data_IF_631119445229
#
_entry.id   IF_631119445229
#
_cell.length_a   1.000
_cell.length_b   1.000
_cell.length_c   1.000
_cell.angle_alpha   90.00
_cell.angle_beta   90.00
_cell.angle_gamma   90.00
#
_symmetry.space_group_name_H-M   'P 1'
#
loop_
_entity.id
_entity.type
_entity.pdbx_description
1 polymer ?
#
# COMPACT_ATOMS: atom_id res chain seq x y z
N UNK A 1 -2.37 -12.32 -4.14
CA UNK A 1 -2.23 -12.42 -2.67
C UNK A 1 -1.68 -13.35 -1.71
N UNK A 2 -0.76 -11.94 -0.81
CA UNK A 2 -0.06 -12.59 0.10
C UNK A 2 -0.77 -12.88 1.59
N UNK A 3 -0.29 -13.87 1.89
CA UNK A 3 -0.81 -14.29 3.31
C UNK A 3 0.25 -14.48 4.72
N UNK A 4 0.20 -13.62 6.06
CA UNK A 4 0.53 -13.79 6.96
C UNK A 4 0.49 -14.02 8.14
N UNK A 5 0.67 -15.41 8.78
CA UNK A 5 -0.04 -15.33 10.07
C UNK A 5 0.99 -15.26 11.26
N UNK A 6 0.25 -14.39 12.70
CA UNK A 6 1.53 -14.16 13.57
C UNK A 6 0.85 -14.59 14.66
N UNK A 7 1.58 -15.33 15.88
CA UNK A 7 0.89 -15.56 17.40
C UNK A 7 0.67 -14.45 18.42
N UNK A 8 -0.42 -14.65 19.13
CA UNK A 8 0.00 -13.09 20.34
C UNK A 8 0.47 -14.00 20.92
N UNK A 9 1.12 -13.32 22.30
CA UNK A 9 1.86 -13.72 23.21
C UNK A 9 0.86 -14.90 24.30
N UNK A 10 -0.19 -14.64 23.93
CA UNK A 10 -1.50 -15.94 24.69
C UNK A 10 -1.44 -17.09 23.82
N UNK A 11 -1.04 -17.40 22.44
CA UNK A 11 -0.61 -18.43 22.05
C UNK A 11 -2.06 -18.30 20.74
N UNK A 12 -2.68 -17.11 20.64
CA UNK A 12 -4.06 -17.14 19.46
C UNK A 12 -3.47 -16.40 18.48
N UNK A 13 -4.22 -17.02 17.01
CA UNK A 13 -3.97 -16.55 16.14
C UNK A 13 -5.04 -15.61 16.11
N UNK A 14 -3.95 -14.65 15.39
CA UNK A 14 -4.26 -12.96 14.78
C UNK A 14 -4.28 -13.03 13.69
N UNK A 15 -4.89 -12.34 12.62
CA UNK A 15 -4.50 -12.33 11.50
C UNK A 15 -3.71 -11.04 11.95
N UNK A 16 -3.11 -10.99 10.78
CA UNK A 16 -1.59 -10.40 10.36
C UNK A 16 -1.37 -9.73 9.54
N UNK A 17 -1.10 -9.57 8.03
CA UNK A 17 -1.51 -8.78 6.99
C UNK A 17 -2.23 -9.54 5.95
N UNK A 18 -2.83 -8.59 4.85
CA UNK A 18 -3.14 -9.43 3.48
C UNK A 18 -2.68 -8.44 2.43
N UNK A 19 -2.32 -8.91 1.71
CA UNK A 19 -2.03 -7.74 -0.11
C UNK A 19 -2.69 -8.31 -0.80
N UNK A 20 -3.46 -7.63 -1.43
CA UNK A 20 -4.28 -7.81 -2.80
C UNK A 20 -3.81 -6.78 -3.52
N UNK A 21 -3.23 -7.40 -5.07
CA UNK A 21 -3.27 -6.88 -6.06
C UNK A 21 -3.79 -7.41 -7.18
N UNK A 22 -4.50 -6.96 -8.33
CA UNK A 22 -5.21 -7.81 -8.89
C UNK A 22 -4.41 -7.06 -10.66
N UNK A 23 -4.21 -8.57 -11.24
CA UNK A 23 -3.12 -8.28 -12.70
C UNK A 23 -3.68 -7.20 -13.68
N UNK A 24 -5.34 -7.23 -13.60
CA UNK A 24 -6.14 -6.47 -14.25
C UNK A 24 -5.66 -4.75 -13.87
N UNK A 25 -5.78 -4.84 -12.38
CA UNK A 25 -5.55 -3.06 -11.97
C UNK A 25 -4.37 -2.51 -12.08
N UNK A 26 -3.22 -3.51 -12.10
CA UNK A 26 -1.85 -3.78 -12.20
C UNK A 26 -1.65 -3.04 -13.76
N UNK A 27 -2.01 -3.85 -14.32
CA UNK A 27 -2.42 -3.26 -16.11
C UNK A 27 -3.00 -2.37 -16.73
N UNK A 28 -4.03 -2.51 -15.96
CA UNK A 28 -4.93 -1.01 -16.45
C UNK A 28 -4.32 0.66 -15.81
N UNK A 29 -3.13 0.50 -14.83
CA UNK A 29 -2.52 1.42 -14.29
C UNK A 29 -1.59 1.62 -14.97
N UNK A 30 -0.54 0.73 -15.17
CA UNK A 30 0.59 0.65 -16.29
C UNK A 30 0.36 1.05 -17.48
N UNK A 31 -0.65 0.81 -17.94
CA UNK A 31 -0.75 1.36 -19.61
C UNK A 31 -1.95 2.71 -19.62
N UNK A 32 -2.47 2.94 -18.33
CA UNK A 32 -3.30 3.93 -19.09
C UNK A 32 -2.98 5.26 -17.59
N UNK A 33 -2.95 4.91 -16.98
CA UNK A 33 -3.30 5.74 -15.43
C UNK A 33 -2.07 6.86 -15.58
N UNK A 34 -1.98 8.23 -14.70
CA UNK A 34 -1.23 9.24 -14.69
C UNK A 34 -0.55 8.54 -13.58
N UNK A 35 1.03 8.87 -13.78
CA UNK A 35 1.90 8.35 -12.68
C UNK A 35 2.06 8.71 -11.42
N UNK A 36 0.65 9.05 -10.83
CA UNK A 36 0.47 9.96 -9.20
C UNK A 36 -0.48 8.68 -8.59
N UNK A 37 0.24 8.42 -7.29
CA UNK A 37 0.05 7.54 -6.82
C UNK A 37 -0.29 7.90 -5.04
N UNK A 38 -1.82 7.72 -5.13
CA UNK A 38 -2.72 8.13 -3.36
C UNK A 38 -2.14 7.38 -2.61
N UNK A 39 -1.48 7.02 -1.75
CA UNK A 39 -1.66 6.37 -0.52
C UNK A 39 -2.42 6.77 1.06
N UNK A 40 -3.06 5.75 1.34
CA UNK A 40 -4.09 6.19 2.55
C UNK A 40 -4.37 4.98 3.37
N UNK A 41 -4.31 5.17 4.52
CA UNK A 41 -4.60 4.53 5.71
C UNK A 41 -6.14 4.72 6.20
N UNK A 42 -6.94 3.85 6.67
CA UNK A 42 -8.19 3.89 7.02
C UNK A 42 -8.57 3.08 7.92
N UNK A 43 -9.52 2.72 9.21
CA UNK A 43 -9.76 1.98 10.27
C UNK A 43 -11.11 1.62 9.88
N UNK A 44 -10.56 0.19 9.65
CA UNK A 44 -12.00 -0.97 9.93
C UNK A 44 -12.83 -0.80 10.99
N UNK A 45 -14.06 -0.75 10.88
CA UNK A 45 -15.25 -0.98 11.60
C UNK A 45 -16.00 -2.28 11.65
N UNK A 46 -14.69 -3.41 11.92
CA UNK A 46 -14.85 -4.84 12.32
C UNK A 46 -14.59 -5.13 13.64
N UNK A 47 -15.52 -6.27 13.81
CA UNK A 47 -15.43 -6.96 15.40
C UNK A 47 -13.21 -6.93 15.92
N UNK A 48 -12.87 -7.46 15.08
CA UNK A 48 -11.33 -7.55 14.83
C UNK A 48 -10.42 -6.28 15.19
N UNK A 49 -11.27 -4.63 14.38
CA UNK A 49 -10.44 -4.06 13.97
C UNK A 49 -10.05 -4.32 12.43
N UNK A 50 -8.53 -3.49 12.78
CA UNK A 50 -7.58 -3.40 11.79
C UNK A 50 -7.80 -2.11 10.95
N UNK A 51 -6.81 -2.10 9.94
CA UNK A 51 -6.34 -0.87 8.70
C UNK A 51 -6.41 -1.53 7.61
N UNK A 52 -7.41 -0.58 6.62
CA UNK A 52 -7.32 -0.49 5.23
C UNK A 52 -6.48 0.11 4.65
N UNK A 53 -5.46 -0.72 3.96
CA UNK A 53 -4.29 0.21 3.65
C UNK A 53 -4.37 0.01 1.77
N UNK A 54 -4.49 1.68 1.42
CA UNK A 54 -4.92 1.40 0.12
C UNK A 54 -3.91 2.40 -0.88
N UNK A 55 -3.54 1.95 -2.14
CA UNK A 55 -3.29 2.66 -2.85
C UNK A 55 -4.01 2.80 -4.57
N UNK A 56 -4.13 4.23 -4.44
CA UNK A 56 -5.20 4.64 -5.86
C UNK A 56 -4.17 5.40 -6.62
N UNK A 57 -5.09 5.40 -8.03
CA UNK A 57 -3.98 6.97 -8.87
C UNK A 57 -5.38 7.44 -9.33
N UNK A 58 -5.19 7.95 -10.81
CA UNK A 58 -6.13 8.84 -11.38
C UNK A 58 -5.98 8.37 -12.86
N UNK A 59 -7.12 7.53 -12.76
CA UNK A 59 -7.40 7.28 -14.78
C UNK A 59 -7.22 8.40 -16.07
N UNK A 60 -7.24 8.20 -17.04
CA UNK A 60 -7.71 9.11 -18.30
C UNK A 60 -8.71 9.75 -18.35
N UNK A 61 -10.03 9.53 -17.22
CA UNK A 61 -10.96 10.08 -17.36
C UNK A 61 -11.75 10.71 -16.09
N UNK A 62 -10.28 11.09 -15.45
CA UNK A 62 -10.14 11.85 -14.64
C UNK A 62 -10.67 11.55 -12.89
N UNK A 63 -11.16 9.86 -13.11
CA UNK A 63 -11.89 9.14 -12.00
C UNK A 63 -10.46 8.18 -11.24
N UNK A 64 -11.10 7.90 -9.73
CA UNK A 64 -10.58 7.08 -8.92
C UNK A 64 -10.17 6.09 -9.41
N UNK A 65 -9.06 5.05 -9.34
CA UNK A 65 -8.95 4.42 -9.51
C UNK A 65 -8.13 3.36 -8.66
N UNK A 66 -8.69 2.42 -8.28
CA UNK A 66 -8.22 1.40 -7.28
C UNK A 66 -6.84 0.35 -7.62
N UNK A 67 -5.48 0.81 -6.94
CA UNK A 67 -4.48 0.13 -7.56
C UNK A 67 -4.12 -1.58 -7.08
N UNK A 68 -3.77 -1.24 -5.85
CA UNK A 68 -4.29 -2.24 -4.42
C UNK A 68 -4.62 -1.72 -3.22
N UNK A 69 -4.82 -2.90 -2.28
CA UNK A 69 -5.60 -2.70 -0.92
C UNK A 69 -4.71 -3.79 -0.21
N UNK A 70 -4.13 -3.53 1.36
CA UNK A 70 -4.10 -4.81 1.84
C UNK A 70 -5.06 -4.24 3.38
N UNK A 71 -5.07 -5.34 4.09
CA UNK A 71 -5.16 -5.36 5.48
C UNK A 71 -4.32 -5.55 6.48
N UNK A 72 -4.36 -5.14 7.38
CA UNK A 72 -3.32 -5.10 8.12
C UNK A 72 -3.74 -4.81 10.03
N UNK A 73 -3.41 -5.51 10.53
CA UNK A 73 -3.94 -5.66 12.26
C UNK A 73 -3.22 -4.21 12.95
N UNK A 74 -2.31 -3.28 12.67
CA UNK A 74 -1.99 -2.28 13.09
C UNK A 74 -1.45 -1.50 12.30
N UNK A 75 -1.84 0.03 11.97
CA UNK A 75 -1.15 0.98 11.44
C UNK A 75 0.50 1.51 11.89
N UNK A 76 1.43 1.11 11.17
CA UNK A 76 2.87 0.98 12.02
C UNK A 76 4.09 1.69 10.95
N UNK A 77 4.88 2.06 11.26
CA UNK A 77 5.59 1.84 9.75
C UNK A 77 6.30 0.67 9.38
N UNK A 78 5.69 -0.43 10.27
CA UNK A 78 6.61 -1.38 9.40
C UNK A 78 5.56 -2.26 8.42
N UNK A 79 3.99 -2.29 8.79
CA UNK A 79 3.26 -2.16 7.82
C UNK A 79 2.89 -1.21 6.47
N UNK A 80 3.29 0.46 6.95
CA UNK A 80 3.76 0.94 5.70
C UNK A 80 4.69 0.32 4.78
N UNK A 81 5.89 -0.16 5.47
CA UNK A 81 6.71 -0.53 4.81
C UNK A 81 6.36 -1.77 3.97
N UNK A 82 6.01 -2.31 4.63
CA UNK A 82 5.72 -4.13 3.67
C UNK A 82 4.52 -3.48 2.90
N UNK A 83 3.78 -2.77 2.69
CA UNK A 83 2.76 -2.46 1.93
C UNK A 83 3.43 -1.83 0.69
N UNK A 84 4.55 -0.36 0.98
CA UNK A 84 4.95 0.29 0.41
C UNK A 84 5.83 -0.75 -0.99
N UNK A 85 6.42 -1.77 0.04
CA UNK A 85 7.10 -2.89 -0.69
C UNK A 85 7.07 -3.89 -1.88
N UNK A 86 5.40 -4.15 -1.53
CA UNK A 86 4.73 -5.20 -2.13
C UNK A 86 4.00 -3.84 -3.88
N UNK A 87 3.77 -2.80 -2.96
CA UNK A 87 3.51 -1.82 -4.40
C UNK A 87 4.55 -1.89 -5.59
N UNK A 88 5.85 -1.80 -4.88
CA UNK A 88 6.82 -1.20 -5.49
C UNK A 88 7.38 -2.41 -6.32
N UNK A 89 7.50 -3.78 -6.25
CA UNK A 89 7.64 -4.81 -6.42
C UNK A 89 6.22 -5.29 -7.45
N UNK A 90 4.98 -4.90 -7.56
CA UNK A 90 4.01 -5.06 -8.16
C UNK A 90 3.72 -4.37 -9.20
N UNK A 91 4.42 -2.79 -9.38
CA UNK A 91 4.37 -2.09 -10.09
C UNK A 91 5.59 -1.68 -10.99
N UNK A 92 6.91 -2.86 -10.46
CA UNK A 92 7.82 -2.99 -11.16
C UNK A 92 8.72 -1.40 -11.14
N UNK A 93 8.28 -0.50 -9.82
CA UNK A 93 9.27 0.59 -10.05
C UNK A 93 10.58 0.43 -9.75
N UNK A 94 11.07 1.14 -10.97
CA UNK A 94 12.83 1.07 -10.45
C UNK A 94 12.96 2.92 -10.31
N UNK A 95 14.92 2.68 -10.27
CA UNK A 95 15.04 4.04 -9.57
C UNK A 95 14.76 5.27 -10.18
N UNK A 96 14.44 5.01 -12.19
CA UNK A 96 14.64 6.46 -12.70
C UNK A 96 12.75 6.76 -13.24
N UNK A 97 11.77 5.46 -12.34
CA UNK A 97 10.54 5.93 -13.08
C UNK A 97 10.20 7.47 -12.00
N UNK A 98 9.74 7.98 -13.20
CA UNK A 98 8.48 9.26 -12.29
C UNK A 98 7.03 8.75 -12.12
N UNK A 99 7.35 8.66 -10.90
CA UNK A 99 5.94 8.31 -9.64
C UNK A 99 6.22 9.61 -8.84
N UNK A 100 5.23 10.23 -8.80
CA UNK A 100 4.10 11.57 -7.68
C UNK A 100 3.30 10.63 -6.56
N UNK A 101 4.16 10.49 -5.35
CA UNK A 101 3.00 10.08 -4.54
C UNK A 101 2.47 10.96 -3.79
N UNK A 102 0.88 11.36 -3.23
CA UNK A 102 0.04 11.57 -2.52
C UNK A 102 -0.16 10.93 -1.21
N UNK A 103 -0.14 11.84 0.39
CA UNK A 103 -0.73 11.01 1.13
C UNK A 103 -1.28 12.11 2.03
N UNK A 104 -1.99 11.73 3.10
CA UNK A 104 -2.72 12.48 4.18
C UNK A 104 -1.45 12.84 5.45
N UNK A 105 -0.14 12.28 5.40
CA UNK A 105 1.01 12.62 6.15
C UNK A 105 0.57 11.80 7.39
N UNK A 106 0.10 10.84 7.30
CA UNK A 106 -0.34 10.05 8.61
C UNK A 106 1.61 9.54 9.29
N UNK A 107 1.41 9.95 10.61
CA UNK A 107 2.54 9.73 11.29
C UNK A 107 3.92 8.91 11.11
N UNK A 108 3.35 7.98 10.81
CA UNK A 108 4.00 6.69 10.29
C UNK A 108 4.41 6.11 9.26
N UNK A 109 4.24 7.30 7.59
CA UNK A 109 4.03 6.99 6.61
C UNK A 109 5.20 7.34 6.12
N UNK A 110 5.52 8.34 6.26
CA UNK A 110 6.94 9.53 5.82
C UNK A 110 7.98 8.51 6.56
N UNK A 111 8.45 7.79 7.50
CA UNK A 111 9.57 7.49 7.85
C UNK A 111 9.55 6.28 7.13
N UNK A 112 8.20 5.15 6.48
CA UNK A 112 8.54 4.08 5.44
C UNK A 112 8.73 4.70 4.42
N UNK A 113 8.35 5.51 3.85
CA UNK A 113 8.26 5.97 2.63
C UNK A 113 10.56 6.40 2.24
N UNK A 114 10.78 6.92 3.73
CA UNK A 114 12.32 7.29 3.27
C UNK A 114 12.98 6.00 3.20
N UNK A 115 12.39 4.66 4.02
CA UNK A 115 13.35 3.72 3.87
C UNK A 115 12.95 3.09 2.47
N UNK A 116 11.73 3.24 1.57
CA UNK A 116 11.47 2.71 0.48
C UNK A 116 11.63 3.26 -0.16
N UNK A 117 11.94 4.29 -0.50
CA UNK A 117 11.95 5.82 -1.14
C UNK A 117 14.00 6.43 -1.38
N UNK A 118 14.88 5.96 -0.62
CA UNK A 118 16.18 6.09 -0.62
C UNK A 118 16.42 5.81 -2.37
N UNK A 119 15.89 4.89 -2.89
CA UNK A 119 15.23 5.00 -4.40
C UNK A 119 14.62 5.49 -5.16
N UNK A 120 14.32 6.82 -4.78
CA UNK A 120 13.27 8.08 -5.40
C UNK A 120 13.88 8.75 -5.68
N UNK A 121 14.36 9.44 -6.86
CA UNK A 121 14.97 11.33 -6.86
C UNK A 121 13.79 12.11 -6.03
N UNK A 122 14.37 13.08 -4.95
CA UNK A 122 13.60 13.91 -3.92
C UNK A 122 13.30 14.63 -5.26
#
# INVERSE_FOLDING_TARGET
>A
MALSGETDASGKKKFYRIYICFKALKQGFLNRCRPLIGVVGCHLKVPHGGILLTAVSIDPNNQLFLLTYAVVGLESKQSWKWFLMNLKEDLCIERDAVYTFVSDKQKELIPAFEIVAVNFPR
#
